data_IF_946461010234
#
_entry.id   IF_946461010234
#
_cell.length_a   1.000
_cell.length_b   1.000
_cell.length_c   1.000
_cell.angle_alpha   90.00
_cell.angle_beta   90.00
_cell.angle_gamma   90.00
#
_symmetry.space_group_name_H-M   'P 1'
#
loop_
_entity.id
_entity.type
_entity.pdbx_description
1 polymer ?
#
# COMPACT_ATOMS: atom_id res chain seq x y z
N UNK A 1 -12.71 5.60 29.03
CA UNK A 1 -13.86 4.77 28.02
C UNK A 1 -13.09 5.22 26.89
N UNK A 2 -11.77 4.74 26.21
CA UNK A 2 -11.86 4.95 24.94
C UNK A 2 -12.40 3.47 24.06
N UNK A 3 -13.55 4.40 23.12
CA UNK A 3 -14.56 3.65 22.05
C UNK A 3 -13.50 2.24 21.46
N UNK A 4 -14.32 1.54 21.77
CA UNK A 4 -14.12 -0.03 21.44
C UNK A 4 -14.47 -0.40 19.79
N UNK A 5 -14.52 0.82 19.53
CA UNK A 5 -15.09 0.37 18.08
C UNK A 5 -13.43 0.23 16.90
N UNK A 6 -14.17 -1.14 16.57
CA UNK A 6 -12.83 -1.78 15.47
C UNK A 6 -12.28 -0.92 14.30
N UNK A 7 -12.89 0.47 13.78
CA UNK A 7 -12.77 1.09 12.85
C UNK A 7 -13.45 2.84 13.02
N UNK A 8 -12.63 3.76 12.69
CA UNK A 8 -13.41 5.06 12.14
C UNK A 8 -13.64 4.76 10.57
N UNK A 9 -15.13 4.93 10.03
CA UNK A 9 -15.52 4.85 9.02
C UNK A 9 -15.91 6.05 8.19
N UNK A 10 -15.40 6.38 7.23
CA UNK A 10 -15.49 7.44 6.47
C UNK A 10 -17.11 7.18 5.71
N UNK A 11 -18.17 8.23 5.85
CA UNK A 11 -19.40 8.44 5.88
C UNK A 11 -19.74 9.80 5.60
N UNK A 12 -19.40 9.81 4.11
CA UNK A 12 -19.76 10.52 3.48
C UNK A 12 -21.13 11.85 3.50
N UNK A 13 -21.34 12.89 4.02
CA UNK A 13 -22.66 13.65 4.10
C UNK A 13 -22.85 15.01 3.57
N UNK A 14 -24.03 15.48 3.60
CA UNK A 14 -24.50 16.65 3.69
C UNK A 14 -24.12 16.79 1.56
N UNK A 15 -23.24 17.99 1.71
CA UNK A 15 -22.77 18.36 0.34
C UNK A 15 -21.65 17.38 -0.32
N UNK A 16 -21.56 15.93 0.55
CA UNK A 16 -20.45 15.16 -0.39
C UNK A 16 -20.66 13.39 -0.40
N UNK A 17 -22.62 13.78 -0.13
CA UNK A 17 -23.26 12.34 -0.30
C UNK A 17 -23.19 11.51 -1.81
N UNK A 18 -22.32 12.73 -2.59
CA UNK A 18 -22.06 11.71 -3.93
C UNK A 18 -21.05 11.10 -4.21
N UNK A 19 -19.91 11.13 -3.19
CA UNK A 19 -18.70 10.29 -2.51
C UNK A 19 -18.95 8.80 -2.42
N UNK A 20 -20.52 8.81 -1.81
CA UNK A 20 -20.95 6.84 -1.46
C UNK A 20 -20.41 6.22 -2.08
N UNK A 21 -20.74 6.35 -3.81
CA UNK A 21 -20.30 5.66 -4.57
C UNK A 21 -19.27 5.40 -4.88
N UNK A 22 -18.13 6.28 -4.54
CA UNK A 22 -16.34 5.71 -4.46
C UNK A 22 -16.56 5.00 -2.88
N UNK A 23 -17.15 4.15 -2.38
CA UNK A 23 -17.03 3.20 -1.48
C UNK A 23 -17.33 2.16 -2.05
N UNK A 24 -18.06 1.76 -2.86
CA UNK A 24 -17.85 0.64 -3.84
C UNK A 24 -16.79 0.20 -4.18
N UNK A 25 -15.71 0.94 -5.10
CA UNK A 25 -14.72 1.30 -5.65
C UNK A 25 -13.67 0.81 -4.97
N UNK A 26 -13.32 0.06 -3.69
CA UNK A 26 -12.39 -0.67 -2.85
C UNK A 26 -12.01 -2.18 -3.31
N UNK A 27 -10.63 -2.15 -3.75
CA UNK A 27 -9.79 -3.21 -4.50
C UNK A 27 -10.41 -4.18 -2.45
N UNK A 28 -10.31 -5.26 -3.68
CA UNK A 28 -10.02 -6.32 -2.48
C UNK A 28 -8.77 -6.45 -1.35
N UNK A 29 -8.15 -6.64 -1.74
CA UNK A 29 -6.39 -6.87 -1.26
C UNK A 29 -5.49 -5.11 -1.79
N UNK A 30 -5.42 -4.91 -0.25
CA UNK A 30 -4.90 -3.75 0.33
C UNK A 30 -3.16 -4.25 0.51
N UNK A 31 -2.23 -3.47 0.29
CA UNK A 31 -1.24 -3.92 0.87
C UNK A 31 -0.24 -2.35 1.63
N UNK A 32 0.38 -2.77 3.12
CA UNK A 32 1.05 -1.47 3.82
C UNK A 32 2.35 -2.30 3.95
N UNK A 33 3.41 -1.71 3.64
CA UNK A 33 4.91 -1.64 4.43
C UNK A 33 5.08 -0.83 5.89
N UNK A 34 5.09 -1.37 7.15
CA UNK A 34 5.34 -0.57 7.99
C UNK A 34 6.92 -0.54 8.60
N UNK A 35 7.23 -0.37 9.39
CA UNK A 35 8.40 -0.17 10.59
C UNK A 35 8.37 0.39 11.72
N UNK A 36 9.36 -0.09 13.01
CA UNK A 36 9.08 0.24 13.92
C UNK A 36 9.24 2.04 14.17
N UNK A 37 10.08 2.64 13.10
CA UNK A 37 10.28 3.80 13.06
C UNK A 37 8.90 5.03 12.48
N UNK A 38 7.94 4.27 12.47
CA UNK A 38 6.74 4.82 11.51
C UNK A 38 6.28 5.53 12.54
N UNK A 39 5.60 7.01 12.20
CA UNK A 39 4.87 7.78 12.98
C UNK A 39 3.37 7.16 13.90
N UNK A 40 2.82 6.13 13.07
CA UNK A 40 1.84 5.61 12.80
C UNK A 40 2.18 4.29 13.99
N UNK A 41 1.05 3.19 13.98
CA UNK A 41 1.68 1.58 14.25
C UNK A 41 0.84 0.72 13.85
N UNK A 42 1.46 -0.24 13.40
CA UNK A 42 1.08 -0.76 12.31
C UNK A 42 1.77 -2.53 12.70
N UNK A 43 0.40 -3.65 13.65
CA UNK A 43 0.97 -4.50 13.78
C UNK A 43 -0.06 -6.05 13.74
N UNK A 44 0.47 -6.82 14.07
CA UNK A 44 -0.80 -8.20 14.19
C UNK A 44 -2.25 -7.93 14.27
N UNK A 45 -2.49 -7.11 15.23
CA UNK A 45 -3.62 -6.42 15.47
C UNK A 45 -4.48 -5.54 15.07
N UNK A 46 -3.67 -4.42 14.99
CA UNK A 46 -3.94 -3.06 14.89
C UNK A 46 -3.18 -2.34 14.07
N UNK A 47 -3.82 -1.39 12.89
CA UNK A 47 -3.50 0.02 12.37
C UNK A 47 -3.57 1.45 13.34
N UNK A 48 -2.70 2.00 13.25
CA UNK A 48 -3.56 3.12 13.69
C UNK A 48 -2.72 4.67 12.89
N UNK A 49 -3.22 5.89 12.52
CA UNK A 49 -2.85 6.47 12.04
C UNK A 49 -2.04 7.38 13.53
N UNK A 50 -1.12 8.50 13.32
CA UNK A 50 -0.15 8.78 14.25
C UNK A 50 -1.01 9.73 15.35
N UNK A 51 -1.81 9.87 14.86
CA UNK A 51 -2.81 10.76 15.97
C UNK A 51 -3.58 9.83 16.99
N UNK A 52 -4.04 8.48 16.04
CA UNK A 52 -5.06 7.44 16.94
C UNK A 52 -3.63 6.94 17.60
N UNK A 53 -2.09 6.63 17.32
CA UNK A 53 -1.46 6.69 18.45
C UNK A 53 -1.46 7.27 19.47
N UNK A 54 -1.37 8.40 19.44
CA UNK A 54 -0.62 9.01 21.20
C UNK A 54 -1.59 9.51 21.42
N UNK A 55 -3.46 9.45 21.29
CA UNK A 55 -4.40 9.71 21.98
C UNK A 55 -4.97 10.78 21.74
N UNK A 56 -4.65 11.40 20.35
CA UNK A 56 -5.47 12.69 20.69
C UNK A 56 -6.49 13.22 20.60
N UNK A 57 -7.51 14.22 20.18
CA UNK A 57 -9.13 14.06 19.91
C UNK A 57 -9.19 13.70 18.31
N UNK A 58 -8.46 13.52 17.21
CA UNK A 58 -9.04 14.19 15.93
C UNK A 58 -9.41 12.79 15.83
N UNK A 59 -8.88 11.24 16.05
CA UNK A 59 -8.79 10.00 15.70
C UNK A 59 -10.27 9.20 15.93
N UNK A 60 -11.37 10.31 16.85
CA UNK A 60 -12.67 9.61 16.60
C UNK A 60 -13.63 10.09 16.02
N UNK A 61 -13.25 11.05 15.62
CA UNK A 61 -14.22 11.74 14.23
C UNK A 61 -13.66 11.77 13.13
N UNK A 62 -14.60 11.30 12.06
CA UNK A 62 -14.53 10.91 10.75
C UNK A 62 -15.01 12.70 10.08
N UNK A 63 -13.35 12.48 8.83
CA UNK A 63 -13.16 13.60 8.05
C UNK A 63 -14.41 14.39 7.60
N UNK A 64 -15.60 13.66 7.29
CA UNK A 64 -17.08 14.24 6.81
C UNK A 64 -17.49 14.89 7.98
N UNK A 65 -17.20 14.97 8.82
CA UNK A 65 -18.04 15.90 10.50
C UNK A 65 -17.23 17.28 10.68
N UNK A 66 -16.11 17.04 10.46
CA UNK A 66 -15.19 18.39 10.40
C UNK A 66 -16.06 19.71 9.51
N UNK A 67 -15.98 20.99 10.71
CA UNK A 67 -16.58 21.80 10.25
C UNK A 67 -15.99 22.79 9.12
N UNK A 68 -14.83 22.33 8.90
CA UNK A 68 -14.47 23.57 7.84
C UNK A 68 -13.10 22.37 6.89
N UNK A 69 -13.82 22.32 5.96
CA UNK A 69 -13.02 21.64 4.69
C UNK A 69 -11.76 22.17 4.84
N UNK A 70 -11.08 23.12 4.60
CA UNK A 70 -9.59 23.77 4.75
C UNK A 70 -9.09 22.93 5.93
N UNK A 71 -9.56 22.41 6.89
CA UNK A 71 -8.71 21.84 7.97
C UNK A 71 -8.44 20.38 7.46
N UNK A 72 -9.53 19.65 6.83
CA UNK A 72 -9.62 18.38 6.09
C UNK A 72 -8.31 18.39 4.94
N UNK A 73 -8.19 19.48 4.14
CA UNK A 73 -7.80 19.10 2.84
C UNK A 73 -6.17 19.78 3.29
N UNK A 74 -5.97 20.59 4.01
CA UNK A 74 -4.59 20.50 4.71
C UNK A 74 -3.98 19.22 5.29
N UNK A 75 -5.02 18.36 6.24
CA UNK A 75 -4.17 17.31 6.73
C UNK A 75 -4.42 16.20 5.71
N UNK A 76 -5.00 16.51 4.69
CA UNK A 76 -4.90 15.39 3.29
C UNK A 76 -3.90 15.54 2.92
N UNK A 77 -3.22 16.92 2.28
CA UNK A 77 -2.17 17.84 1.98
C UNK A 77 -0.92 16.99 2.48
N UNK A 78 -1.02 17.60 3.82
CA UNK A 78 0.48 16.99 4.51
C UNK A 78 0.97 15.30 4.68
N UNK A 79 -0.41 14.52 4.86
CA UNK A 79 -0.22 13.39 4.74
C UNK A 79 0.14 12.13 3.61
N UNK A 80 -0.24 13.12 2.47
CA UNK A 80 -0.08 12.68 0.76
C UNK A 80 1.81 13.46 0.79
N UNK A 81 1.94 13.76 1.41
CA UNK A 81 3.37 14.82 1.27
C UNK A 81 4.22 14.12 2.19
N UNK A 82 3.38 13.16 3.14
CA UNK A 82 4.67 12.64 4.48
C UNK A 82 5.25 13.66 5.08
N UNK A 83 4.38 14.93 5.10
CA UNK A 83 4.98 16.16 6.04
C UNK A 83 4.57 15.97 7.33
N UNK A 84 5.36 16.70 8.44
CA UNK A 84 4.76 16.62 9.46
C UNK A 84 3.42 17.42 9.96
N UNK A 85 2.90 17.20 11.51
CA UNK A 85 1.50 17.64 11.10
C UNK A 85 0.88 16.54 12.35
N UNK A 86 -0.30 16.90 12.30
CA UNK A 86 -1.72 16.35 12.54
C UNK A 86 -1.38 15.47 11.40
N UNK A 87 -2.34 14.16 11.64
CA UNK A 87 -2.58 13.13 10.66
C UNK A 87 -2.91 11.61 11.62
N UNK A 88 -4.43 12.16 11.30
CA UNK A 88 -5.33 10.78 11.39
C UNK A 88 -5.72 9.75 10.27
N UNK A 89 -4.63 9.83 9.16
CA UNK A 89 -5.21 8.77 7.80
C UNK A 89 -3.76 7.83 8.03
N UNK A 90 -4.14 7.07 7.65
CA UNK A 90 -3.53 5.75 7.28
C UNK A 90 -3.27 5.27 6.00
N UNK A 91 -1.96 5.32 5.30
CA UNK A 91 -1.89 5.05 3.91
C UNK A 91 -1.66 3.23 3.24
N UNK A 92 -2.66 2.98 2.58
CA UNK A 92 -2.51 1.78 1.82
C UNK A 92 -2.36 2.17 0.55
N UNK A 93 -2.07 0.51 -0.13
CA UNK A 93 -1.47 0.67 -1.39
C UNK A 93 -2.50 -0.52 -2.24
N UNK A 94 -2.98 -0.35 -3.72
CA UNK A 94 -3.59 -1.34 -4.19
C UNK A 94 -2.28 -1.95 -4.92
N UNK A 95 -0.96 -1.47 -5.21
CA UNK A 95 0.10 -1.87 -6.13
C UNK A 95 1.26 -2.73 -5.06
N UNK A 96 1.32 -3.88 -5.31
CA UNK A 96 2.32 -4.73 -4.52
C UNK A 96 3.67 -4.37 -4.81
N UNK A 97 3.61 -4.03 -6.47
CA UNK A 97 5.19 -3.36 -7.18
C UNK A 97 5.66 -2.11 -6.16
N UNK A 98 4.81 -1.35 -5.94
CA UNK A 98 4.95 -0.22 -5.11
C UNK A 98 5.51 -0.42 -3.64
N UNK A 99 4.33 -1.07 -3.05
CA UNK A 99 4.91 -2.09 -1.84
C UNK A 99 6.41 -2.62 -1.90
N UNK A 100 6.59 -3.42 -2.86
CA UNK A 100 7.96 -4.13 -2.96
C UNK A 100 9.18 -3.09 -2.90
N UNK A 101 8.81 -1.85 -3.91
CA UNK A 101 10.06 -0.69 -3.76
C UNK A 101 10.37 -0.18 -2.92
N UNK A 102 8.81 -0.14 -2.39
CA UNK A 102 8.98 0.95 -0.93
C UNK A 102 9.58 -0.04 -0.12
N UNK A 103 9.90 -1.00 0.39
CA UNK A 103 10.76 -1.61 1.30
C UNK A 103 12.18 -1.21 0.98
N UNK A 104 12.61 -1.28 -0.02
CA UNK A 104 14.14 -0.62 -0.23
C UNK A 104 14.43 0.94 -0.10
N UNK A 105 13.07 1.42 -0.47
CA UNK A 105 13.00 2.76 0.28
C UNK A 105 13.33 3.33 1.74
N UNK A 106 12.72 2.64 1.88
CA UNK A 106 12.57 2.65 3.79
C UNK A 106 14.05 2.24 4.38
N UNK A 107 14.27 0.80 3.57
CA UNK A 107 15.66 0.80 4.26
C UNK A 107 17.19 1.66 3.62
N UNK A 108 17.12 2.61 2.27
CA UNK A 108 17.87 3.23 1.96
C UNK A 108 17.94 4.48 2.68
N UNK A 109 16.95 5.12 3.32
CA UNK A 109 16.33 6.53 3.93
C UNK A 109 17.22 6.50 4.98
N UNK A 110 17.86 7.41 5.29
CA UNK A 110 18.22 7.77 6.95
C UNK A 110 17.22 8.79 7.89
N UNK A 111 16.13 8.50 7.21
CA UNK A 111 14.70 9.22 7.98
C UNK A 111 14.52 7.51 8.72
N UNK A 112 14.57 6.54 8.38
CA UNK A 112 13.94 5.10 8.70
C UNK A 112 15.11 4.18 8.41
N UNK A 113 15.52 3.80 7.39
CA UNK A 113 16.75 2.54 7.61
C UNK A 113 17.14 1.75 8.59
N UNK A 114 15.54 1.00 8.42
CA UNK A 114 15.16 -0.01 9.10
C UNK A 114 16.06 -1.19 8.52
N UNK A 115 16.39 -2.32 9.00
CA UNK A 115 17.16 -3.23 8.54
C UNK A 115 15.72 -4.22 7.88
N UNK A 116 16.25 -4.93 6.90
CA UNK A 116 15.31 -5.60 6.16
C UNK A 116 14.43 -6.67 7.04
N UNK A 117 15.23 -6.97 8.11
CA UNK A 117 13.75 -7.83 9.39
C UNK A 117 13.25 -7.13 10.21
N UNK A 118 13.52 -5.75 10.44
CA UNK A 118 12.40 -4.47 10.78
C UNK A 118 11.53 -4.05 10.36
N UNK A 119 11.79 -4.05 8.31
CA UNK A 119 10.27 -3.63 7.46
C UNK A 119 9.72 -4.90 7.67
N UNK A 120 8.55 -4.55 7.54
CA UNK A 120 6.88 -5.67 6.93
C UNK A 120 6.16 -5.33 6.62
N UNK A 121 5.63 -6.15 5.15
CA UNK A 121 5.11 -6.14 4.38
C UNK A 121 3.53 -6.99 5.11
N UNK A 122 2.96 -6.03 5.02
CA UNK A 122 1.27 -6.28 5.62
C UNK A 122 0.20 -6.60 4.44
N UNK A 123 -0.69 -7.37 4.25
CA UNK A 123 -1.84 -7.85 2.86
C UNK A 123 -3.31 -7.54 3.94
N UNK A 124 -3.66 -7.01 3.17
CA UNK A 124 -5.57 -7.34 4.20
C UNK A 124 -6.18 -7.73 3.35
N UNK A 125 -7.50 -8.40 3.56
CA UNK A 125 -8.50 -8.20 2.50
C UNK A 125 -9.51 -7.37 2.82
N UNK A 126 -9.86 -6.57 2.22
CA UNK A 126 -11.42 -5.77 2.69
C UNK A 126 -12.31 -5.57 2.42
N UNK A 127 -12.56 -6.82 2.27
CA UNK A 127 -14.13 -7.71 2.39
C UNK A 127 -14.36 -8.24 3.45
N UNK A 128 -13.51 -8.24 4.52
CA UNK A 128 -13.57 -8.70 5.90
C UNK A 128 -13.78 -7.14 6.41
N UNK A 129 -13.70 -6.23 5.97
CA UNK A 129 -14.17 -4.90 7.01
C UNK A 129 -15.32 -4.51 6.83
N UNK A 130 -15.82 -3.84 7.65
CA UNK A 130 -16.79 -2.18 7.30
C UNK A 130 -17.23 -1.74 5.61
N UNK A 131 -17.92 -1.37 5.15
CA UNK A 131 -18.13 -0.64 3.94
C UNK A 131 -17.87 0.96 4.54
N UNK A 132 -16.60 1.69 4.26
CA UNK A 132 -16.44 2.86 4.70
C UNK A 132 -15.46 2.97 5.60
N UNK A 133 -14.38 1.60 5.77
CA UNK A 133 -13.51 1.34 6.33
C UNK A 133 -12.14 1.99 5.60
N UNK A 134 -11.72 1.88 4.57
CA UNK A 134 -11.13 2.60 3.61
C UNK A 134 -11.56 3.47 2.38
N UNK A 135 -10.98 4.76 1.83
CA UNK A 135 -11.18 5.42 0.69
C UNK A 135 -10.31 5.83 -0.07
N UNK A 136 -10.34 5.93 -1.48
CA UNK A 136 -9.55 6.01 -2.24
C UNK A 136 -8.99 7.46 -2.21
N UNK A 137 -7.73 8.47 -2.36
CA UNK A 137 -7.17 9.11 -2.15
C UNK A 137 -7.54 10.33 -2.91
N UNK A 138 -7.65 9.76 -4.12
CA UNK A 138 -8.21 10.63 -5.48
C UNK A 138 -9.43 11.28 -5.55
N UNK A 139 -10.36 10.33 -4.93
CA UNK A 139 -11.85 11.02 -5.04
C UNK A 139 -12.09 12.05 -3.33
N UNK A 140 -10.87 11.56 -2.56
CA UNK A 140 -10.77 12.61 -1.19
C UNK A 140 -10.50 13.78 -1.95
N UNK A 141 -9.06 13.78 -2.62
CA UNK A 141 -8.57 14.91 -3.43
C UNK A 141 -9.14 15.64 -4.45
N UNK A 142 -10.12 15.19 -4.93
CA UNK A 142 -11.07 15.58 -6.12
C UNK A 142 -12.04 16.47 -5.03
N UNK A 143 -12.72 16.11 -3.84
CA UNK A 143 -13.70 16.33 -3.08
C UNK A 143 -12.99 17.96 -1.84
N UNK A 144 -11.96 17.96 -2.04
CA UNK A 144 -11.23 18.84 -1.37
C UNK A 144 -10.07 19.75 -1.54
N UNK A 145 -9.48 19.44 -3.04
CA UNK A 145 -8.78 20.20 -3.49
C UNK A 145 -9.05 21.83 -4.02
N UNK A 146 -10.59 22.05 -3.58
CA UNK A 146 -10.93 23.63 -3.85
C UNK A 146 -10.33 24.46 -2.87
N UNK A 147 -9.96 23.33 -1.37
CA UNK A 147 -9.69 24.34 -0.39
C UNK A 147 -8.32 24.47 0.29
N UNK A 148 -6.99 23.60 -0.94
CA UNK A 148 -5.88 23.81 -0.77
C UNK A 148 -5.17 23.55 -1.98
N UNK A 149 -4.99 24.71 -2.61
CA UNK A 149 -3.86 24.60 -3.30
C UNK A 149 -2.64 23.56 -3.71
N UNK A 150 -2.39 22.91 -2.63
CA UNK A 150 -0.97 22.39 -2.64
C UNK A 150 -1.83 20.68 -2.85
N UNK A 151 -2.64 20.80 -2.64
CA UNK A 151 -3.59 19.21 -2.66
C UNK A 151 -4.13 19.32 -4.36
N UNK A 152 -4.65 20.87 -4.77
CA UNK A 152 -4.82 20.64 -6.66
C UNK A 152 -3.57 20.33 -7.36
N UNK A 153 -2.70 20.55 -6.75
CA UNK A 153 -1.11 20.38 -7.44
C UNK A 153 -0.90 19.37 -7.60
N UNK A 154 -1.13 18.33 -6.13
CA UNK A 154 -1.05 17.07 -6.23
C UNK A 154 -1.84 16.00 -7.18
N UNK A 155 -3.19 16.37 -7.04
CA UNK A 155 -4.28 15.64 -7.69
C UNK A 155 -3.77 15.92 -9.40
N UNK A 156 -3.42 17.10 -9.80
CA UNK A 156 -2.96 17.19 -11.02
C UNK A 156 -2.04 16.07 -11.47
N UNK A 157 -0.68 16.34 -10.62
CA UNK A 157 0.67 15.32 -10.38
C UNK A 157 0.29 13.98 -10.87
N UNK A 158 -1.29 13.35 -9.97
CA UNK A 158 -1.33 11.97 -9.98
C UNK A 158 -2.52 11.73 -10.70
N UNK A 159 -3.28 12.73 -11.74
CA UNK A 159 -4.17 12.35 -12.64
C UNK A 159 -3.68 12.84 -14.00
N UNK A 160 -3.17 13.98 -14.16
CA UNK A 160 -3.00 14.47 -15.32
C UNK A 160 -1.35 14.72 -15.69
N UNK A 161 -0.32 14.59 -15.10
CA UNK A 161 0.89 15.36 -15.23
C UNK A 161 1.43 13.58 -16.11
N UNK A 162 2.26 13.41 -16.74
CA UNK A 162 2.95 12.18 -17.40
C UNK A 162 1.94 11.26 -17.73
N UNK A 163 0.41 11.51 -17.93
CA UNK A 163 -0.37 10.35 -17.98
C UNK A 163 -0.43 9.85 -16.82
N UNK A 164 -0.87 10.14 -15.81
CA UNK A 164 -1.33 9.99 -14.13
C UNK A 164 -0.30 8.96 -13.82
N UNK A 165 1.29 8.47 -14.28
CA UNK A 165 2.09 7.81 -13.86
C UNK A 165 2.52 7.86 -12.18
N UNK A 166 2.46 8.83 -11.88
CA UNK A 166 2.67 9.01 -10.61
C UNK A 166 1.50 8.84 -9.33
N UNK A 167 0.52 8.15 -9.78
CA UNK A 167 -0.86 7.34 -9.15
C UNK A 167 0.22 6.33 -8.81
N UNK A 168 0.03 5.40 -7.60
CA UNK A 168 0.41 4.28 -6.82
C UNK A 168 -0.67 3.45 -6.18
N UNK A 169 -1.55 4.12 -6.52
CA UNK A 169 -3.00 3.38 -5.87
C UNK A 169 -3.66 3.33 -4.48
N UNK A 170 -3.44 4.47 -4.08
CA UNK A 170 -3.29 5.16 -2.65
C UNK A 170 -4.67 4.83 -2.58
N UNK A 171 -4.71 4.60 -0.99
CA UNK A 171 -5.88 3.92 -0.32
C UNK A 171 -5.96 4.39 1.47
N UNK A 172 -6.88 5.52 2.06
CA UNK A 172 -6.72 5.89 3.57
C UNK A 172 -7.65 5.06 3.90
N UNK A 173 -7.08 4.43 4.81
CA UNK A 173 -8.09 4.18 6.39
C UNK A 173 -8.03 5.42 7.16
N UNK A 174 -8.44 5.82 8.40
CA UNK A 174 -8.65 6.43 9.43
C UNK A 174 -8.62 6.39 11.10
N UNK A 175 -7.95 6.99 11.63
CA UNK A 175 -8.55 6.48 13.24
C UNK A 175 -7.27 5.09 13.76
N UNK A 176 -8.11 4.30 13.99
CA UNK A 176 -7.43 2.90 14.11
C UNK A 176 -8.61 2.11 14.00
N UNK A 177 -7.84 1.05 13.45
CA UNK A 177 -8.31 -0.01 12.27
C UNK A 177 -7.88 -1.47 12.85
N UNK A 178 -8.53 -2.23 13.69
CA UNK A 178 -8.42 -3.76 13.76
C UNK A 178 -8.45 -4.48 12.90
N UNK A 179 -7.27 -5.15 12.60
CA UNK A 179 -6.63 -6.09 11.46
C UNK A 179 -6.36 -7.26 12.10
N UNK A 180 -6.31 -7.76 13.28
CA UNK A 180 -6.51 -8.97 14.15
C UNK A 180 -6.94 -9.68 12.89
N UNK A 181 -6.62 -11.21 12.63
CA UNK A 181 -6.93 -11.93 12.34
C UNK A 181 -7.41 -12.30 10.20
N UNK A 182 -7.32 -10.36 10.14
CA UNK A 182 -8.19 -10.26 8.69
C UNK A 182 -6.53 -9.28 7.79
N UNK A 183 -5.84 -10.04 8.27
CA UNK A 183 -4.56 -9.68 7.44
C UNK A 183 -3.06 -10.85 7.89
N UNK A 184 -2.26 -10.93 6.98
CA UNK A 184 -1.24 -11.66 6.46
C UNK A 184 -0.13 -10.60 7.07
N UNK A 185 1.06 -10.89 7.39
CA UNK A 185 2.53 -10.07 7.66
C UNK A 185 3.65 -10.73 7.34
N UNK A 186 4.78 -10.47 6.56
CA UNK A 186 5.49 -11.25 6.58
C UNK A 186 7.05 -10.38 6.69
N UNK A 187 8.59 -10.19 7.01
CA UNK A 187 9.37 -9.68 6.83
C UNK A 187 9.48 -9.65 5.36
N UNK A 188 10.51 -8.10 5.02
CA UNK A 188 11.31 -8.10 3.73
C UNK A 188 12.26 -9.17 3.89
N UNK A 189 13.23 -9.22 4.94
CA UNK A 189 13.82 -10.40 5.18
C UNK A 189 13.72 -11.50 4.49
N UNK A 190 12.72 -12.03 5.12
CA UNK A 190 12.01 -13.27 4.48
C UNK A 190 11.63 -13.71 2.90
N UNK A 191 10.74 -12.37 2.61
CA UNK A 191 10.49 -12.16 1.27
C UNK A 191 12.20 -12.28 0.13
N UNK A 192 13.18 -11.58 0.61
CA UNK A 192 14.27 -11.78 -0.17
C UNK A 192 14.88 -13.36 0.11
N UNK A 193 14.83 -13.93 1.13
CA UNK A 193 15.10 -15.09 1.83
C UNK A 193 14.92 -16.46 0.22
N UNK A 194 13.27 -15.95 0.06
CA UNK A 194 12.64 -17.06 -0.24
C UNK A 194 12.38 -16.56 -2.02
N UNK A 195 13.15 -15.58 -2.27
CA UNK A 195 13.50 -15.50 -3.53
C UNK A 195 12.74 -14.09 -4.08
N UNK A 196 12.60 -13.22 -3.59
CA UNK A 196 12.37 -11.69 -4.15
C UNK A 196 13.33 -11.50 -5.18
N UNK A 197 14.37 -11.83 -5.06
CA UNK A 197 15.53 -11.32 -6.06
C UNK A 197 15.64 -12.05 -7.11
N UNK A 198 14.99 -13.25 -7.09
CA UNK A 198 14.89 -14.45 -8.36
C UNK A 198 13.80 -14.33 -9.03
N UNK A 199 12.59 -13.69 -8.35
CA UNK A 199 11.58 -12.94 -8.86
C UNK A 199 11.74 -11.64 -9.75
N UNK A 200 12.34 -10.69 -9.34
CA UNK A 200 13.01 -9.40 -9.81
C UNK A 200 14.29 -9.01 -9.21
N UNK A 201 15.53 -9.47 -10.42
CA UNK A 201 16.82 -8.99 -9.87
C UNK A 201 17.23 -7.56 -9.78
N UNK A 202 16.52 -6.84 -10.16
CA UNK A 202 16.97 -5.23 -10.18
C UNK A 202 16.46 -5.26 -8.26
N UNK A 203 15.76 -5.69 -7.87
CA UNK A 203 15.31 -5.32 -6.11
C UNK A 203 17.15 -5.76 -5.56
N UNK A 204 17.90 -6.47 -6.56
CA UNK A 204 19.38 -6.53 -5.57
C UNK A 204 20.15 -5.50 -5.98
N UNK A 205 19.75 -5.07 -6.70
CA UNK A 205 20.58 -3.22 -7.07
C UNK A 205 19.82 -2.42 -6.15
N UNK A 206 18.55 -2.64 -5.56
CA UNK A 206 17.85 -1.52 -4.69
C UNK A 206 17.92 -1.62 -3.28
N UNK A 207 18.56 -3.12 -2.93
CA UNK A 207 19.10 -3.56 -1.52
C UNK A 207 20.66 -2.60 -1.33
N UNK A 208 21.23 -2.37 -2.42
CA UNK A 208 22.28 -1.29 -2.81
C UNK A 208 22.74 -0.24 -2.35
N UNK A 209 20.86 0.78 -2.82
CA UNK A 209 21.05 1.84 -2.72
C UNK A 209 21.89 2.42 -1.72
N UNK A 210 22.49 3.59 -1.98
CA UNK A 210 22.89 4.85 -1.00
C UNK A 210 22.20 5.08 -0.08
N UNK A 211 22.95 4.91 1.65
CA UNK A 211 22.08 5.83 2.11
C UNK A 211 21.81 7.53 1.97
N UNK A 212 20.51 8.05 1.90
CA UNK A 212 20.35 8.95 1.48
C UNK A 212 19.10 9.56 2.34
N UNK A 213 18.81 10.99 2.37
CA UNK A 213 17.63 11.20 3.27
C UNK A 213 16.17 11.43 2.13
N UNK A 214 16.38 11.32 1.03
CA UNK A 214 15.19 11.00 0.51
C UNK A 214 15.42 10.15 -0.95
N UNK A 215 15.38 8.75 -1.13
CA UNK A 215 16.00 7.79 -1.96
C UNK A 215 15.37 8.30 -2.92
N UNK A 216 15.41 8.70 -4.04
CA UNK A 216 14.79 8.17 -5.57
C UNK A 216 13.51 6.72 -5.80
N UNK A 217 12.65 6.72 -5.72
CA UNK A 217 12.13 5.25 -5.62
C UNK A 217 11.02 5.75 -6.73
N UNK A 218 10.50 6.72 -6.82
CA UNK A 218 9.20 6.60 -8.04
C UNK A 218 9.78 6.90 -9.10
N UNK A 219 10.95 7.22 -9.80
CA UNK A 219 11.69 6.10 -11.24
C UNK A 219 11.78 4.42 -11.09
N UNK A 220 12.56 4.56 -10.35
CA UNK A 220 12.34 2.61 -9.85
C UNK A 220 10.74 2.18 -10.62
N UNK A 221 9.81 2.28 -9.64
CA UNK A 221 8.24 1.85 -9.90
C UNK A 221 7.84 2.23 -11.11
N UNK A 222 8.09 3.56 -12.19
CA UNK A 222 8.02 3.40 -13.50
C UNK A 222 8.79 2.95 -14.11
N UNK A 223 9.98 2.57 -14.06
CA UNK A 223 10.55 1.68 -14.97
C UNK A 223 10.18 0.05 -14.82
N UNK A 224 9.84 -0.29 -13.52
CA UNK A 224 9.69 -1.93 -13.23
C UNK A 224 8.55 -1.28 -14.21
N UNK A 225 6.97 -0.86 -13.98
CA UNK A 225 5.61 -0.36 -14.56
C UNK A 225 5.83 -0.48 -16.04
N UNK A 226 6.89 0.22 -16.64
CA UNK A 226 7.23 0.54 -17.89
C UNK A 226 7.45 -0.84 -18.82
N UNK A 227 7.98 -2.01 -18.26
CA UNK A 227 8.66 -2.94 -18.09
C UNK A 227 7.79 -3.76 -18.06
N UNK A 228 6.32 -3.98 -17.46
CA UNK A 228 5.11 -4.91 -17.56
C UNK A 228 4.66 -4.82 -18.74
N UNK A 229 4.66 -6.04 -19.35
CA UNK A 229 4.27 -6.41 -20.68
C UNK A 229 5.74 -6.26 -21.44
N UNK A 230 6.69 -5.77 -21.18
CA UNK A 230 7.85 -5.94 -22.20
C UNK A 230 8.58 -7.39 -21.86
N UNK A 231 9.35 -8.16 -22.85
CA UNK A 231 10.29 -9.45 -22.71
C UNK A 231 11.69 -8.50 -22.03
N UNK A 232 11.73 -8.54 -21.02
CA UNK A 232 13.05 -8.41 -20.60
C UNK A 232 13.87 -9.73 -20.71
N UNK A 233 15.14 -9.82 -20.85
CA UNK A 233 15.45 -10.53 -21.38
C UNK A 233 16.49 -10.89 -20.12
N UNK A 234 16.79 -12.11 -19.31
CA UNK A 234 17.34 -12.70 -18.44
C UNK A 234 16.71 -12.78 -17.25
N UNK A 235 15.26 -13.53 -17.06
CA UNK A 235 14.57 -14.45 -16.54
C UNK A 235 13.80 -15.44 -17.21
N UNK A 236 13.68 -16.83 -16.60
CA UNK A 236 12.74 -17.62 -17.79
C UNK A 236 11.52 -17.63 -16.50
N UNK A 237 10.62 -17.50 -17.06
CA UNK A 237 9.12 -17.95 -16.70
C UNK A 237 8.89 -18.90 -15.57
N UNK A 238 10.55 -20.44 -15.64
CA UNK A 238 10.25 -20.91 -14.60
C UNK A 238 11.29 -20.40 -13.25
N UNK A 239 11.49 -19.48 -13.35
CA UNK A 239 12.19 -19.35 -12.20
C UNK A 239 11.82 -17.76 -11.64
N UNK A 240 11.04 -17.21 -12.08
CA UNK A 240 9.57 -16.51 -11.88
C UNK A 240 8.42 -17.30 -11.12
N UNK A 241 7.97 -18.26 -11.32
CA UNK A 241 7.29 -19.29 -10.83
C UNK A 241 7.85 -20.12 -9.65
N UNK A 242 8.85 -20.40 -9.74
CA UNK A 242 9.73 -21.45 -8.54
C UNK A 242 9.78 -19.99 -7.43
N UNK A 243 10.27 -19.10 -7.83
CA UNK A 243 10.63 -17.70 -6.99
C UNK A 243 8.97 -17.71 -6.20
N UNK A 244 8.09 -17.63 -6.90
CA UNK A 244 6.63 -17.46 -6.33
C UNK A 244 6.38 -18.56 -5.83
N UNK A 245 6.19 -19.52 -5.86
CA UNK A 245 5.83 -20.61 -5.44
C UNK A 245 6.29 -20.58 -3.53
N UNK A 246 8.07 -20.09 -3.61
CA UNK A 246 8.36 -19.98 -2.49
C UNK A 246 8.45 -19.32 -1.36
N UNK A 247 8.28 -17.99 -2.24
CA UNK A 247 7.55 -16.35 -1.81
C UNK A 247 6.21 -16.70 -0.76
N UNK A 248 5.11 -17.89 -1.56
CA UNK A 248 3.98 -17.82 -0.77
C UNK A 248 3.72 -18.64 0.01
N UNK A 249 4.47 -19.57 0.12
CA UNK A 249 4.66 -20.35 1.61
C UNK A 249 4.94 -19.46 2.72
N UNK A 250 5.54 -18.53 2.33
CA UNK A 250 5.55 -17.44 3.77
C UNK A 250 4.01 -17.01 4.47
N UNK A 251 2.94 -17.30 3.73
CA UNK A 251 1.66 -16.89 3.72
C UNK A 251 0.66 -18.45 3.98
N UNK A 252 -0.07 -17.96 5.18
CA UNK A 252 -1.12 -19.11 5.27
C UNK A 252 -2.17 -19.19 3.78
N UNK A 253 -2.80 -20.02 3.74
CA UNK A 253 -3.60 -20.55 2.86
C UNK A 253 -4.76 -19.67 1.85
N UNK A 254 -5.30 -18.76 2.68
CA UNK A 254 -6.37 -17.99 2.05
C UNK A 254 -5.47 -16.72 1.65
N UNK A 255 -4.46 -16.30 1.46
CA UNK A 255 -3.41 -15.22 1.37
C UNK A 255 -2.43 -15.69 -0.01
N UNK A 256 -2.29 -17.45 -0.25
CA UNK A 256 -1.49 -17.68 -1.16
C UNK A 256 -1.91 -17.29 -2.67
N UNK A 257 -3.04 -17.41 -2.61
CA UNK A 257 -3.30 -17.12 -4.46
C UNK A 257 -3.18 -15.71 -4.74
N UNK A 258 -4.07 -14.39 -3.35
CA UNK A 258 -3.70 -13.24 -4.11
C UNK A 258 -2.19 -12.94 -4.19
N UNK A 259 -1.31 -13.18 -3.22
CA UNK A 259 0.15 -12.84 -3.17
C UNK A 259 0.69 -13.29 -4.62
N UNK A 260 0.64 -14.60 -5.18
CA UNK A 260 0.50 -15.53 -6.49
C UNK A 260 0.42 -14.29 -7.05
N UNK A 261 -0.92 -14.02 -7.42
CA UNK A 261 -1.80 -13.54 -8.70
C UNK A 261 -0.83 -11.66 -8.77
N UNK A 262 -0.70 -11.22 -7.42
CA UNK A 262 0.37 -10.24 -7.32
C UNK A 262 1.50 -9.47 -7.79
N UNK A 263 1.99 -11.18 -7.03
CA UNK A 263 3.90 -11.61 -7.35
C UNK A 263 4.33 -11.39 -8.70
N UNK A 264 2.98 -12.22 -9.68
CA UNK A 264 3.41 -12.98 -11.42
C UNK A 264 2.55 -10.98 -11.62
N UNK A 265 1.90 -10.85 -11.68
CA UNK A 265 1.25 -9.69 -12.31
C UNK A 265 2.12 -8.16 -12.21
N UNK A 266 3.02 -8.26 -10.94
CA UNK A 266 4.84 -7.18 -10.89
C UNK A 266 6.06 -7.73 -12.03
N UNK A 267 5.33 -8.17 -13.51
CA UNK A 267 6.43 -8.73 -14.18
C UNK A 267 5.47 -8.86 -15.50
N UNK A 268 6.43 -9.28 -16.53
CA UNK A 268 5.45 -9.71 -17.81
C UNK A 268 5.93 -11.03 -17.95
N UNK A 269 4.80 -11.66 -17.83
CA UNK A 269 4.24 -13.15 -17.91
C UNK A 269 3.63 -13.23 -19.23
N UNK A 270 3.49 -14.04 -20.48
CA UNK A 270 2.99 -14.19 -21.37
C UNK A 270 1.41 -14.79 -20.68
N UNK A 271 0.12 -14.01 -20.86
CA UNK A 271 -1.00 -14.33 -20.36
C UNK A 271 -1.64 -15.70 -20.73
N UNK A 272 -0.63 -16.46 -22.15
CA UNK A 272 -1.09 -18.10 -22.29
C UNK A 272 0.71 -18.71 -22.03
N UNK A 273 1.39 -18.26 -21.29
CA UNK A 273 2.49 -19.04 -20.76
C UNK A 273 1.71 -20.85 -20.09
N UNK A 274 2.21 -21.57 -20.67
CA UNK A 274 1.93 -22.85 -19.90
C UNK A 274 2.43 -23.30 -18.56
N UNK A 275 3.36 -22.99 -18.07
CA UNK A 275 4.08 -22.93 -16.63
C UNK A 275 3.19 -21.74 -15.81
N UNK A 276 2.68 -20.69 -16.12
CA UNK A 276 1.74 -20.08 -15.13
C UNK A 276 0.58 -20.35 -15.25
N UNK A 277 -0.12 -21.12 -16.05
CA UNK A 277 -1.40 -21.63 -16.41
C UNK A 277 -1.54 -23.07 -15.17
N UNK A 278 -0.24 -23.75 -15.66
CA UNK A 278 -0.18 -25.45 -14.77
C UNK A 278 0.15 -24.64 -12.96
N UNK A 279 0.78 -23.83 -13.15
CA UNK A 279 1.11 -23.35 -11.70
C UNK A 279 -0.31 -22.58 -10.82
N UNK A 280 -0.91 -22.24 -11.85
CA UNK A 280 -2.53 -21.74 -11.21
C UNK A 280 -3.48 -22.74 -10.76
N UNK A 281 -3.33 -23.96 -11.88
CA UNK A 281 -3.79 -25.05 -11.48
C UNK A 281 -3.60 -26.36 -10.49
N UNK A 282 -2.31 -25.94 -9.97
CA UNK A 282 -1.68 -26.88 -9.32
C UNK A 282 -2.28 -26.72 -7.39
N UNK A 283 -1.67 -27.49 -7.14
CA UNK A 283 -2.04 -27.70 -5.21
C UNK A 283 -1.40 -26.31 -4.11
N UNK A 284 -0.47 -25.70 -4.95
CA UNK A 284 0.46 -24.77 -4.11
C UNK A 284 -0.49 -23.72 -3.42
N UNK A 285 -2.21 -23.67 -3.61
CA UNK A 285 -2.88 -23.11 -2.77
C UNK A 285 -3.47 -23.17 -2.01
N UNK A 286 -3.67 -24.90 -1.96
CA UNK A 286 -4.85 -25.04 -1.21
C UNK A 286 -3.99 -25.84 0.12
N UNK A 287 -4.38 -25.98 1.22
CA UNK A 287 -4.14 -26.46 2.55
C UNK A 287 -4.97 -26.83 3.14
#
# INVERSE_FOLDING_TARGET
>A
HLSTDEHLLFQPSGSKSELLKSLDNIPRYLFRVFTPKATGITDASWTKSKDARHGRPSPEVDIFDYTHDTTVAAMLNRHLRWWEGHDNFVSWTSSLLFALVYIFYLHAGRRDGSDFADISLCIIDTTRFAKGAFFQDLDLMRAYSAFDSGLADMLKLRTEKHEGCFYFGEYLSQGALKIEGKCAIVSAAELIQRGLFDLQPVFEEFAQWPKEYAPRWVYPVFRLRNDIGRRIAGTSTSTVVRAVTRIIQLFEPPWRLPMAGNLIASRYCQVEDPSILDFFRGDSFTG
#
